data_IF_431766495949
#
_entry.id   IF_431766495949
#
_cell.length_a   1.000
_cell.length_b   1.000
_cell.length_c   1.000
_cell.angle_alpha   90.00
_cell.angle_beta   90.00
_cell.angle_gamma   90.00
#
_symmetry.space_group_name_H-M   'P 1'
#
loop_
_entity.id
_entity.type
_entity.pdbx_description
1 polymer ?
#
# COMPACT_ATOMS: atom_id res chain seq x y z
N UNK A 1 7.78 -1.46 -33.37
CA UNK A 1 7.53 -1.32 -31.53
C UNK A 1 7.43 -2.03 -30.87
N UNK A 2 7.62 -2.72 -29.92
CA UNK A 2 7.51 -3.98 -29.10
C UNK A 2 7.40 -2.65 -27.60
N UNK A 3 6.22 -2.87 -27.41
CA UNK A 3 6.07 -2.30 -25.98
C UNK A 3 7.01 -3.18 -24.93
N UNK A 4 7.85 -2.66 -24.21
CA UNK A 4 8.62 -3.30 -23.09
C UNK A 4 7.50 -2.70 -22.00
N UNK A 5 6.75 -3.64 -21.41
CA UNK A 5 6.11 -3.71 -20.23
C UNK A 5 7.38 -3.50 -19.22
N UNK A 6 7.39 -2.35 -19.14
CA UNK A 6 8.13 -1.87 -17.94
C UNK A 6 7.46 -2.40 -16.10
N UNK A 7 7.93 -3.56 -16.14
CA UNK A 7 7.55 -3.98 -14.75
C UNK A 7 7.70 -2.90 -13.75
N UNK A 8 6.93 -2.24 -13.46
CA UNK A 8 7.30 -1.32 -12.35
C UNK A 8 7.56 -1.73 -10.92
N UNK A 9 8.15 -1.76 -10.36
CA UNK A 9 8.59 -2.07 -8.79
C UNK A 9 7.64 -2.61 -7.89
N UNK A 10 7.21 -3.31 -7.69
CA UNK A 10 5.90 -3.05 -6.81
C UNK A 10 5.94 -2.48 -5.01
N UNK A 11 4.98 -1.56 -5.01
CA UNK A 11 5.35 -0.84 -3.88
C UNK A 11 4.70 -1.33 -3.00
N UNK A 12 5.02 -1.74 -1.49
CA UNK A 12 5.15 -1.97 0.16
C UNK A 12 4.10 -0.59 0.55
N UNK A 13 3.24 -0.99 1.53
CA UNK A 13 2.65 0.59 1.93
C UNK A 13 3.07 1.65 2.77
N UNK A 14 4.29 0.63 3.27
CA UNK A 14 5.52 1.75 3.63
C UNK A 14 6.01 2.97 2.59
N UNK A 15 6.03 2.29 1.52
CA UNK A 15 6.64 3.10 0.74
C UNK A 15 5.28 4.26 0.07
N UNK A 16 4.56 3.48 0.03
CA UNK A 16 3.54 4.46 -0.16
C UNK A 16 3.31 5.59 0.62
N UNK A 17 3.24 5.38 1.97
CA UNK A 17 3.16 6.70 2.84
C UNK A 17 4.25 7.31 3.01
N UNK A 18 5.88 7.01 2.57
CA UNK A 18 7.01 7.45 2.96
C UNK A 18 6.82 8.53 1.51
N UNK A 19 7.16 7.95 0.58
CA UNK A 19 6.78 8.91 -0.59
C UNK A 19 6.09 10.27 -0.41
N UNK A 20 4.81 10.04 0.69
CA UNK A 20 4.21 11.55 0.67
C UNK A 20 5.00 12.15 2.27
N UNK A 21 5.89 11.55 2.83
CA UNK A 21 6.38 11.88 3.96
C UNK A 21 5.02 11.91 5.26
N UNK A 22 4.38 10.78 4.85
CA UNK A 22 3.19 10.42 6.10
C UNK A 22 3.39 9.56 7.08
N UNK A 23 3.09 9.59 8.30
CA UNK A 23 3.56 8.63 9.18
C UNK A 23 1.82 7.56 9.27
N UNK A 24 2.21 6.60 9.98
CA UNK A 24 1.15 5.22 9.78
C UNK A 24 -0.25 6.03 10.47
N UNK A 25 -0.10 6.78 11.42
CA UNK A 25 -1.53 7.61 11.97
C UNK A 25 -2.19 8.68 10.22
N UNK A 26 -1.55 9.04 9.60
CA UNK A 26 -1.90 10.10 8.92
C UNK A 26 -2.09 8.95 7.23
N UNK A 27 -1.35 8.27 7.02
CA UNK A 27 -1.59 7.54 5.86
C UNK A 27 -3.11 6.63 6.24
N UNK A 28 -3.41 6.25 7.83
CA UNK A 28 -4.71 5.51 7.72
C UNK A 28 -5.63 6.55 7.89
N UNK A 29 -5.75 7.92 8.33
CA UNK A 29 -6.60 8.79 8.22
C UNK A 29 -7.25 8.87 6.99
N UNK A 30 -6.42 9.17 5.82
CA UNK A 30 -6.29 9.36 4.44
C UNK A 30 -7.05 7.94 3.84
N UNK A 31 -7.31 7.23 4.42
CA UNK A 31 -7.81 6.06 3.62
C UNK A 31 -9.15 5.67 4.79
N UNK A 32 -9.19 6.34 5.77
CA UNK A 32 -10.11 6.30 7.10
C UNK A 32 -10.31 4.98 7.52
N UNK A 33 -8.95 4.60 8.43
CA UNK A 33 -9.09 3.84 9.19
C UNK A 33 -7.91 4.09 10.17
N UNK A 34 -7.79 3.69 11.37
CA UNK A 34 -6.47 4.01 12.19
C UNK A 34 -5.18 3.87 11.63
N UNK A 35 -3.99 4.64 12.16
CA UNK A 35 -2.69 4.00 12.35
C UNK A 35 -2.44 2.56 12.34
N UNK A 36 -3.14 2.30 13.79
CA UNK A 36 -3.09 0.92 13.77
C UNK A 36 -3.23 0.00 12.98
N UNK A 37 -4.41 -0.27 12.15
CA UNK A 37 -4.64 -0.71 11.05
C UNK A 37 -3.82 -0.49 9.87
N UNK A 38 -3.53 0.47 9.08
CA UNK A 38 -2.37 0.83 8.74
C UNK A 38 -1.27 -0.06 8.61
N UNK A 39 -0.43 0.03 9.84
CA UNK A 39 0.80 -0.55 10.48
C UNK A 39 0.60 -2.19 10.56
N UNK A 40 -1.14 -2.67 10.88
CA UNK A 40 -1.24 -4.44 10.38
C UNK A 40 -1.17 -4.71 9.09
N UNK A 41 -2.03 -3.94 8.52
CA UNK A 41 -1.81 -4.19 7.01
C UNK A 41 0.52 -4.22 6.17
N UNK A 42 0.83 -3.42 6.71
CA UNK A 42 2.31 -2.96 6.09
C UNK A 42 3.24 -4.10 7.01
N UNK A 43 2.11 -4.89 8.19
CA UNK A 43 2.90 -6.43 8.84
C UNK A 43 2.20 -7.51 8.15
N UNK A 44 1.50 -7.47 7.00
CA UNK A 44 0.71 -8.44 6.54
C UNK A 44 -0.14 -9.47 7.51
N UNK A 45 -0.33 -8.64 8.54
CA UNK A 45 -1.25 -9.13 9.61
C UNK A 45 -2.54 -9.32 9.51
N UNK A 46 -2.94 -8.22 8.94
CA UNK A 46 -4.73 -8.37 8.21
C UNK A 46 -4.59 -7.31 7.16
N UNK A 47 -5.49 -7.59 6.31
CA UNK A 47 -5.54 -7.13 4.63
C UNK A 47 -6.83 -5.97 4.38
N UNK A 48 -6.75 -5.21 3.72
CA UNK A 48 -8.02 -4.12 3.32
C UNK A 48 -8.82 -5.18 2.20
N UNK A 49 -9.75 -4.46 3.15
CA UNK A 49 -11.06 -4.98 1.97
C UNK A 49 -11.23 -4.15 0.36
N UNK A 50 -12.04 -4.44 -0.38
CA UNK A 50 -12.19 -3.68 -1.37
C UNK A 50 -12.85 -2.26 -1.59
N UNK A 51 -13.47 -1.51 -0.52
CA UNK A 51 -13.33 -0.39 -0.57
C UNK A 51 -12.35 0.63 0.57
N UNK A 52 -11.25 0.04 1.01
CA UNK A 52 -10.26 0.23 1.88
C UNK A 52 -8.92 0.18 0.63
N UNK A 53 -9.22 -0.77 -0.35
CA UNK A 53 -7.95 -1.08 -1.81
C UNK A 53 -8.60 0.13 -2.38
N UNK A 54 -9.48 0.80 -2.46
CA UNK A 54 -10.12 1.79 -3.69
C UNK A 54 -9.56 2.76 -2.80
N UNK A 55 -9.99 3.42 -1.78
CA UNK A 55 -9.13 4.40 -1.00
C UNK A 55 -7.63 4.61 -1.04
N UNK A 56 -6.86 3.73 -1.16
CA UNK A 56 -5.48 3.59 -1.07
C UNK A 56 -5.07 3.87 -2.92
N UNK A 57 -5.88 3.12 -3.95
CA UNK A 57 -5.85 3.56 -5.02
C UNK A 57 -5.64 4.85 -5.47
N UNK A 58 -6.65 5.99 -4.85
CA UNK A 58 -6.95 6.93 -4.68
C UNK A 58 -5.91 7.98 -4.71
N UNK A 59 -5.90 7.50 -3.35
CA UNK A 59 -5.18 8.47 -2.23
C UNK A 59 -3.62 8.39 -2.24
N UNK A 60 -2.80 7.35 -3.18
CA UNK A 60 -1.70 7.52 -3.36
C UNK A 60 -1.17 7.23 -5.14
N UNK A 61 -2.36 7.73 -5.69
CA UNK A 61 -2.58 6.89 -7.56
C UNK A 61 -1.79 5.93 -7.67
N UNK A 62 -2.10 4.96 -7.36
CA UNK A 62 -1.51 3.49 -7.94
C UNK A 62 -2.54 2.71 -7.81
N UNK A 63 -2.25 1.57 -8.40
CA UNK A 63 -3.02 0.28 -8.76
C UNK A 63 -3.22 -0.91 -8.02
N UNK A 64 -3.98 -1.49 -7.49
CA UNK A 64 -4.00 -2.85 -6.44
C UNK A 64 -2.71 -4.06 -6.76
N UNK A 65 -2.43 -3.74 -8.44
CA UNK A 65 -1.76 -4.73 -8.92
C UNK A 65 -0.32 -4.56 -8.60
N UNK A 66 -0.28 -3.25 -8.44
CA UNK A 66 0.87 -1.93 -8.27
C UNK A 66 1.76 -2.05 -6.31
N UNK A 67 0.55 -2.90 -5.63
CA UNK A 67 1.07 -2.76 -4.19
C UNK A 67 1.03 -4.72 -3.80
N UNK A 68 2.49 -4.26 -2.77
CA UNK A 68 2.66 -5.92 -2.14
C UNK A 68 2.37 -5.88 -1.14
N UNK A 69 1.50 -6.87 -1.02
CA UNK A 69 1.53 -6.81 0.81
C UNK A 69 1.59 -8.23 1.27
N UNK A 70 2.46 -8.94 0.92
CA UNK A 70 3.78 -9.79 1.31
C UNK A 70 5.50 -9.46 1.74
N UNK A 71 5.64 -9.75 2.67
CA UNK A 71 6.97 -9.41 3.33
C UNK A 71 7.27 -11.00 2.77
N UNK A 72 8.71 -11.04 2.34
CA UNK A 72 9.40 -12.33 2.26
C UNK A 72 9.66 -12.75 3.55
N UNK A 73 9.36 -13.98 4.10
CA UNK A 73 9.31 -14.94 5.26
C UNK A 73 10.67 -15.62 4.90
N UNK A 74 11.89 -14.99 5.06
CA UNK A 74 12.35 -16.16 5.35
C UNK A 74 12.89 -16.27 6.47
N UNK A 75 11.94 -17.45 6.96
CA UNK A 75 12.04 -17.97 8.62
C UNK A 75 13.94 -18.44 9.06
#
# INVERSE_FOLDING_TARGET
MQGNAVRTEPYTLKMLRAKFDLTQAEAGKRVGVSGDVWHNWEKAKTFPNIPQLKKIEEEFNVTYNDIIFLVNDNG
#
